data_IF_094042094546
#
_entry.id   IF_094042094546
#
_cell.length_a   1.000
_cell.length_b   1.000
_cell.length_c   1.000
_cell.angle_alpha   90.00
_cell.angle_beta   90.00
_cell.angle_gamma   90.00
#
_symmetry.space_group_name_H-M   'P 1'
#
loop_
_entity.id
_entity.type
_entity.pdbx_description
1 polymer ?
#
# COMPACT_ATOMS: atom_id res chain seq x y z
N UNK A 1 3.51 24.17 -23.72
CA UNK A 1 2.38 23.96 -24.28
C UNK A 1 2.08 23.27 -23.53
N UNK A 2 1.39 23.53 -22.62
CA UNK A 2 0.53 22.36 -20.92
C UNK A 2 -0.34 21.26 -21.75
N UNK A 3 0.15 20.17 -22.39
CA UNK A 3 -0.72 19.45 -22.44
C UNK A 3 -1.24 18.37 -20.86
N UNK A 4 -2.67 19.10 -20.70
CA UNK A 4 -3.69 18.36 -19.66
C UNK A 4 -3.96 16.86 -19.90
N UNK A 5 -3.45 16.44 -18.76
CA UNK A 5 -3.86 14.76 -19.40
C UNK A 5 -5.48 14.67 -19.31
N UNK A 6 -6.57 14.39 -20.00
CA UNK A 6 -7.79 13.99 -19.45
C UNK A 6 -8.31 13.12 -18.38
N UNK A 7 -8.59 13.00 -17.43
CA UNK A 7 -8.65 12.22 -16.56
C UNK A 7 -10.22 12.08 -16.22
N UNK A 8 -10.98 12.66 -17.11
CA UNK A 8 -12.15 12.84 -17.01
C UNK A 8 -13.46 12.57 -17.55
N UNK A 9 -12.83 11.06 -17.80
CA UNK A 9 -13.42 10.54 -18.79
C UNK A 9 -14.03 8.92 -17.84
N UNK A 10 -15.23 8.83 -17.01
CA UNK A 10 -16.02 7.73 -16.44
C UNK A 10 -15.21 7.18 -15.22
N UNK A 11 -14.93 7.20 -14.43
CA UNK A 11 -15.08 6.93 -13.42
C UNK A 11 -15.85 7.40 -11.93
N UNK A 12 -16.90 7.25 -12.15
CA UNK A 12 -17.82 7.95 -11.36
C UNK A 12 -18.25 5.92 -10.42
N UNK A 13 -17.78 6.07 -9.08
CA UNK A 13 -18.03 4.64 -8.11
C UNK A 13 -17.20 4.64 -7.05
N UNK A 14 -17.72 4.22 -5.82
CA UNK A 14 -16.43 3.74 -4.90
C UNK A 14 -15.83 2.91 -5.05
N UNK A 15 -14.99 2.08 -5.16
CA UNK A 15 -13.71 0.73 -5.79
C UNK A 15 -14.15 0.17 -5.05
N UNK A 16 -15.79 -0.49 -4.69
CA UNK A 16 -16.10 -1.23 -3.98
C UNK A 16 -16.41 -2.36 -4.87
N UNK A 17 -15.25 -3.14 -5.66
CA UNK A 17 -15.89 -4.32 -6.03
C UNK A 17 -15.87 -5.65 -5.00
N UNK A 18 -17.22 -6.01 -4.68
CA UNK A 18 -17.59 -7.67 -3.85
C UNK A 18 -16.77 -8.52 -4.76
N UNK A 19 -15.95 -9.20 -3.66
CA UNK A 19 -15.58 -10.23 -4.91
C UNK A 19 -16.96 -11.13 -4.41
N UNK A 20 -17.05 -12.17 -5.45
CA UNK A 20 -18.08 -13.01 -5.59
C UNK A 20 -17.28 -14.75 -4.87
N UNK A 21 -17.88 -15.17 -3.98
CA UNK A 21 -17.91 -15.93 -3.05
C UNK A 21 -17.50 -17.38 -4.84
N UNK A 22 -16.60 -18.08 -4.77
CA UNK A 22 -16.71 -19.48 -5.75
C UNK A 22 -17.26 -19.44 -6.42
N UNK A 23 -16.82 -19.68 -8.14
CA UNK A 23 -17.77 -20.19 -9.21
C UNK A 23 -16.44 -20.93 -9.26
N UNK A 24 -17.67 -22.70 -9.33
CA UNK A 24 -16.83 -23.87 -10.01
C UNK A 24 -15.99 -23.59 -10.80
N UNK A 25 -15.17 -24.28 -11.38
CA UNK A 25 -14.33 -24.41 -12.35
C UNK A 25 -14.66 -24.91 -13.13
N UNK A 26 -15.06 -24.89 -14.54
CA UNK A 26 -15.57 -25.60 -15.66
C UNK A 26 -14.32 -25.42 -16.89
N UNK A 27 -13.57 -25.91 -16.94
CA UNK A 27 -12.64 -25.80 -18.06
C UNK A 27 -13.14 -25.29 -19.68
N UNK A 28 -12.60 -23.99 -20.31
CA UNK A 28 -12.97 -24.39 -21.35
C UNK A 28 -11.47 -23.82 -21.78
N UNK A 29 -10.82 -24.82 -22.81
CA UNK A 29 -9.77 -24.32 -23.65
C UNK A 29 -8.87 -23.50 -23.20
N UNK A 30 -7.43 -23.63 -22.84
CA UNK A 30 -5.94 -22.59 -22.76
C UNK A 30 -5.69 -21.70 -23.96
N UNK A 31 -6.77 -20.89 -24.04
CA UNK A 31 -6.10 -19.34 -24.87
C UNK A 31 -4.86 -19.03 -24.12
N UNK A 32 -3.39 -19.54 -24.76
CA UNK A 32 -2.47 -18.65 -23.78
C UNK A 32 -2.50 -17.17 -24.03
N UNK A 33 -3.46 -16.55 -23.13
CA UNK A 33 -3.38 -15.05 -23.33
C UNK A 33 -1.76 -14.59 -22.69
N UNK A 34 -0.81 -14.36 -23.64
CA UNK A 34 0.26 -13.88 -23.20
C UNK A 34 0.46 -12.77 -22.76
N UNK A 35 0.54 -12.90 -21.29
CA UNK A 35 0.18 -11.17 -20.41
C UNK A 35 1.45 -11.10 -20.68
N UNK A 36 1.57 -9.61 -21.58
CA UNK A 36 2.96 -9.05 -21.59
C UNK A 36 3.73 -8.60 -20.22
N UNK A 37 4.87 -9.25 -20.20
CA UNK A 37 6.00 -8.53 -19.07
C UNK A 37 5.68 -7.13 -19.04
N UNK A 38 6.01 -6.91 -17.51
CA UNK A 38 6.71 -5.74 -17.28
C UNK A 38 7.14 -4.87 -18.53
N UNK A 39 8.32 -5.48 -18.27
CA UNK A 39 9.16 -5.00 -19.32
C UNK A 39 9.22 -4.73 -20.87
N UNK A 40 8.01 -5.34 -21.78
CA UNK A 40 7.24 -5.32 -22.51
C UNK A 40 6.55 -4.08 -22.64
N UNK A 41 5.54 -3.95 -21.72
CA UNK A 41 4.78 -2.75 -21.12
C UNK A 41 5.54 -1.44 -21.26
N UNK A 42 6.45 -1.32 -20.26
CA UNK A 42 7.30 -0.27 -20.33
C UNK A 42 8.11 0.30 -21.35
N UNK A 43 8.63 -1.20 -22.38
CA UNK A 43 9.19 -0.82 -23.63
C UNK A 43 8.05 -0.20 -24.76
N UNK A 44 6.53 -0.23 -24.51
CA UNK A 44 5.92 0.32 -25.30
C UNK A 44 5.69 1.90 -24.80
N UNK A 45 5.69 2.16 -23.83
CA UNK A 45 5.05 3.41 -23.13
C UNK A 45 6.62 4.24 -23.43
N UNK A 46 7.59 4.06 -23.58
CA UNK A 46 8.83 4.72 -23.84
C UNK A 46 8.59 4.60 -25.09
N UNK A 47 7.92 4.23 -26.27
CA UNK A 47 8.08 4.32 -27.99
C UNK A 47 7.15 5.02 -27.77
N UNK A 48 6.59 5.50 -26.79
CA UNK A 48 4.87 6.34 -27.04
C UNK A 48 3.18 6.06 -27.07
N UNK A 49 3.16 4.78 -26.62
CA UNK A 49 1.74 4.12 -26.38
C UNK A 49 1.50 4.32 -24.68
N UNK A 50 1.24 5.80 -24.81
CA UNK A 50 1.06 6.22 -23.55
C UNK A 50 -0.35 4.95 -22.82
N UNK A 51 -1.06 4.70 -23.54
CA UNK A 51 -1.79 3.89 -23.17
C UNK A 51 -2.17 2.74 -22.64
N UNK A 52 -0.59 1.81 -23.09
CA UNK A 52 0.10 0.91 -21.98
C UNK A 52 0.36 0.52 -20.92
N UNK A 53 0.83 1.97 -20.11
CA UNK A 53 0.55 2.46 -18.61
C UNK A 53 -0.38 1.45 -17.88
N UNK A 54 -1.59 2.19 -18.91
CA UNK A 54 -3.06 1.34 -17.73
C UNK A 54 -2.62 0.03 -17.63
N UNK A 55 -1.87 -0.68 -18.34
CA UNK A 55 -1.90 -2.55 -17.66
C UNK A 55 -1.04 -2.40 -16.52
N UNK A 56 -0.02 -1.76 -16.59
CA UNK A 56 0.86 -1.22 -15.31
C UNK A 56 0.00 -1.40 -13.94
N UNK A 57 -0.69 0.02 -14.36
CA UNK A 57 -1.58 0.47 -12.79
C UNK A 57 -2.67 -0.32 -12.81
N UNK A 58 -3.57 -0.99 -13.77
CA UNK A 58 -4.69 -2.84 -13.36
C UNK A 58 -3.72 -3.34 -12.60
N UNK A 59 -2.65 -3.57 -12.98
CA UNK A 59 -1.65 -4.75 -12.42
C UNK A 59 -1.63 -4.59 -11.18
N UNK A 60 -0.74 -3.36 -10.11
CA UNK A 60 -0.46 -2.88 -9.23
C UNK A 60 -1.14 -2.15 -8.27
N UNK A 61 -2.29 -1.58 -8.67
CA UNK A 61 -3.38 -0.76 -7.96
C UNK A 61 -3.65 -1.26 -6.36
N UNK A 62 -4.67 -2.74 -7.07
CA UNK A 62 -4.78 -3.47 -5.89
C UNK A 62 -3.56 -3.38 -4.16
N UNK A 63 -2.44 -4.21 -4.72
CA UNK A 63 -1.97 -4.89 -3.38
C UNK A 63 -1.14 -3.60 -3.08
N UNK A 64 -0.77 -2.56 -4.23
CA UNK A 64 -0.20 -1.08 -3.73
C UNK A 64 -1.06 -0.44 -2.36
N UNK A 65 -2.44 -0.61 -3.03
CA UNK A 65 -4.02 -0.32 -2.40
C UNK A 65 -3.61 -0.25 -0.78
N UNK A 66 -3.89 -1.40 -1.03
CA UNK A 66 -4.29 -2.01 0.49
C UNK A 66 -2.42 -2.37 1.10
N UNK A 67 -1.42 -2.34 1.17
CA UNK A 67 -0.16 -1.55 1.83
C UNK A 67 -0.08 -0.49 2.28
N UNK A 68 -0.18 0.79 1.19
CA UNK A 68 -0.51 2.04 1.54
C UNK A 68 -1.89 2.55 2.58
N UNK A 69 -2.82 1.28 2.62
CA UNK A 69 -3.89 1.70 3.30
C UNK A 69 -3.97 1.04 5.08
N UNK A 70 -3.11 0.10 5.07
CA UNK A 70 -2.68 -0.11 5.92
C UNK A 70 -1.40 0.23 6.63
N UNK A 71 -0.72 1.29 6.19
CA UNK A 71 0.24 2.48 6.34
C UNK A 71 -0.27 3.71 6.72
N UNK A 72 -1.49 4.12 6.47
CA UNK A 72 -1.95 5.34 6.63
C UNK A 72 -3.33 5.37 7.06
N UNK A 73 -3.63 4.28 7.55
CA UNK A 73 -5.31 3.78 7.81
C UNK A 73 -6.14 5.25 7.31
N UNK A 74 -6.26 5.97 6.31
CA UNK A 74 -7.01 6.33 5.84
C UNK A 74 -7.20 6.60 4.24
N UNK A 75 -8.27 5.27 3.47
CA UNK A 75 -8.52 5.29 2.18
C UNK A 75 -7.85 7.17 1.14
N UNK A 76 -8.40 7.70 1.52
CA UNK A 76 -8.23 9.24 0.91
C UNK A 76 -6.41 9.19 0.35
N UNK A 77 -6.11 9.30 1.90
CA UNK A 77 -4.43 9.32 1.58
C UNK A 77 -3.93 8.23 1.19
N UNK A 78 -4.19 6.80 1.14
CA UNK A 78 -4.13 5.64 0.47
C UNK A 78 -3.81 6.03 -0.95
N UNK A 79 -5.19 6.52 -0.92
CA UNK A 79 -5.07 7.01 -3.23
C UNK A 79 -4.39 7.86 -3.57
N UNK A 80 -4.18 8.69 -2.70
CA UNK A 80 -3.50 10.19 -3.18
C UNK A 80 -1.96 9.86 -3.51
N UNK A 81 -1.52 9.09 -1.82
CA UNK A 81 -0.28 8.66 -2.09
C UNK A 81 0.02 7.70 -3.67
N UNK A 82 -1.20 7.05 -3.88
CA UNK A 82 -0.64 5.66 -4.97
C UNK A 82 -1.08 6.18 -6.34
N UNK A 83 -2.08 7.75 -6.61
CA UNK A 83 -2.01 8.24 -7.52
C UNK A 83 -0.59 8.59 -7.88
N UNK A 84 -0.39 9.67 -6.52
CA UNK A 84 1.21 10.55 -6.74
C UNK A 84 2.18 9.78 -7.09
N UNK A 85 2.33 8.17 -6.85
CA UNK A 85 3.20 7.01 -7.03
C UNK A 85 3.27 6.71 -8.43
N UNK A 86 1.98 6.58 -9.21
CA UNK A 86 1.91 6.81 -10.26
C UNK A 86 2.33 7.14 -11.33
N UNK A 87 1.90 8.41 -10.70
CA UNK A 87 2.63 9.55 -11.94
C UNK A 87 4.01 10.01 -11.66
N UNK A 88 4.51 9.59 -10.31
CA UNK A 88 6.28 9.80 -10.40
C UNK A 88 6.40 8.43 -11.16
N UNK A 89 6.09 7.27 -11.23
CA UNK A 89 6.37 6.16 -11.96
C UNK A 89 6.35 6.26 -13.38
N UNK A 90 5.19 7.10 -13.83
CA UNK A 90 5.48 7.35 -15.45
C UNK A 90 6.50 8.10 -15.83
N UNK A 91 6.95 9.03 -15.03
CA UNK A 91 7.78 10.10 -15.60
C UNK A 91 9.06 9.52 -15.60
N UNK A 92 9.89 8.35 -14.83
CA UNK A 92 10.49 8.18 -14.39
C UNK A 92 10.97 6.86 -14.86
N UNK A 93 9.83 6.09 -15.72
CA UNK A 93 10.32 5.10 -16.52
C UNK A 93 11.34 4.22 -17.21
N UNK A 94 11.77 5.71 -17.57
CA UNK A 94 13.51 5.32 -18.11
C UNK A 94 14.33 5.05 -16.91
N UNK A 95 14.32 5.04 -15.69
CA UNK A 95 15.17 4.99 -14.28
C UNK A 95 14.93 3.36 -13.84
N UNK A 96 13.87 3.28 -14.33
CA UNK A 96 13.95 1.70 -13.59
C UNK A 96 15.20 0.72 -14.19
N UNK A 97 15.81 0.42 -12.99
CA UNK A 97 16.64 -0.51 -12.65
C UNK A 97 16.37 -1.94 -12.20
N UNK A 98 16.01 -2.94 -12.97
CA UNK A 98 16.10 -4.92 -12.31
C UNK A 98 14.32 -4.29 -11.99
N UNK A 99 13.57 -4.81 -11.54
CA UNK A 99 12.21 -5.34 -10.98
C UNK A 99 11.43 -4.21 -11.02
N UNK A 100 10.65 -3.86 -11.77
CA UNK A 100 9.66 -2.72 -11.74
C UNK A 100 8.64 -2.98 -10.34
N UNK A 101 8.23 -4.05 -10.56
CA UNK A 101 7.13 -4.13 -9.41
C UNK A 101 7.87 -3.66 -7.89
N UNK A 102 9.15 -4.44 -7.73
CA UNK A 102 10.12 -4.01 -6.52
C UNK A 102 10.13 -2.48 -6.36
N UNK A 103 10.67 -1.85 -6.99
CA UNK A 103 10.89 0.12 -7.64
C UNK A 103 9.74 0.47 -7.53
N UNK A 104 8.20 0.09 -8.17
CA UNK A 104 7.13 0.88 -7.95
C UNK A 104 6.69 0.20 -6.45
N UNK A 105 7.14 -0.55 -5.71
CA UNK A 105 7.12 -0.64 -4.51
C UNK A 105 7.36 0.35 -3.49
N UNK A 106 8.41 0.73 -3.57
CA UNK A 106 9.37 1.77 -2.78
C UNK A 106 9.06 2.73 -3.10
N UNK A 107 8.94 3.24 -4.08
CA UNK A 107 7.97 4.75 -4.62
C UNK A 107 6.20 5.17 -3.19
N UNK A 108 5.60 3.65 -3.44
CA UNK A 108 4.54 3.88 -2.88
C UNK A 108 4.95 3.76 -0.85
N UNK A 109 6.03 2.61 -0.69
CA UNK A 109 6.29 2.84 0.35
C UNK A 109 6.71 4.08 1.01
N UNK A 110 7.61 4.99 0.36
CA UNK A 110 8.28 5.85 0.56
C UNK A 110 7.34 7.19 1.28
N UNK A 111 6.47 7.17 -0.10
CA UNK A 111 5.30 7.91 0.27
C UNK A 111 4.71 8.22 1.69
N UNK A 112 4.28 6.77 1.84
CA UNK A 112 3.66 6.63 3.28
C UNK A 112 4.49 6.95 3.97
N UNK A 113 5.44 6.67 4.28
CA UNK A 113 6.53 6.95 5.07
C UNK A 113 6.73 7.98 5.58
N UNK A 114 6.79 9.12 4.52
CA UNK A 114 6.69 10.56 4.36
C UNK A 114 5.98 11.19 4.88
N UNK A 115 4.81 10.48 4.36
CA UNK A 115 3.33 11.10 4.99
C UNK A 115 3.05 10.85 6.68
N UNK A 116 3.58 9.58 7.27
CA UNK A 116 3.53 9.57 8.49
C UNK A 116 4.92 10.19 9.42
N UNK A 117 5.74 10.79 8.44
CA UNK A 117 6.72 11.39 9.27
C UNK A 117 6.22 13.45 9.63
N UNK A 118 5.25 13.27 8.50
CA UNK A 118 4.97 15.05 7.99
C UNK A 118 3.85 15.04 9.09
N UNK A 119 3.08 14.05 9.45
CA UNK A 119 1.92 13.94 10.29
C UNK A 119 2.22 13.86 11.81
N UNK A 120 3.26 13.25 11.88
CA UNK A 120 4.14 13.26 13.57
C UNK A 120 4.54 14.86 13.68
N UNK A 121 5.47 15.53 12.58
CA UNK A 121 6.16 16.73 12.48
C UNK A 121 4.47 17.86 13.50
N UNK A 122 3.63 17.74 12.53
CA UNK A 122 2.18 18.83 12.76
C UNK A 122 1.58 18.71 14.31
N UNK A 123 1.87 17.15 14.39
CA UNK A 123 0.89 16.73 15.90
C UNK A 123 2.41 17.53 16.82
N UNK A 124 3.66 17.23 16.90
CA UNK A 124 4.71 17.92 17.78
C UNK A 124 4.50 19.59 17.90
N UNK A 125 4.01 20.11 16.57
CA UNK A 125 3.54 21.52 16.58
C UNK A 125 2.02 22.19 17.15
N UNK A 126 1.61 21.45 16.95
CA UNK A 126 0.13 21.29 18.16
C UNK A 126 -0.31 20.87 18.78
N UNK A 127 -0.49 21.65 19.92
CA UNK A 127 -1.46 20.41 21.10
C UNK A 127 -3.05 20.22 20.89
N UNK A 128 -2.56 18.87 21.12
CA UNK A 128 -4.02 17.99 21.20
C UNK A 128 -5.37 18.67 20.92
N UNK A 129 -5.75 18.09 19.61
CA UNK A 129 -7.23 17.68 19.81
C UNK A 129 -7.36 17.22 18.27
N UNK A 130 -6.47 16.54 17.41
CA UNK A 130 -6.78 15.76 16.12
C UNK A 130 -6.26 14.37 15.98
N UNK A 131 -6.99 13.27 16.61
CA UNK A 131 -6.57 12.20 16.48
C UNK A 131 -7.35 11.53 14.97
N UNK A 132 -6.60 11.23 14.08
CA UNK A 132 -6.88 10.58 12.65
C UNK A 132 -8.10 9.37 13.79
N UNK A 133 -9.34 9.51 12.99
CA UNK A 133 -10.49 8.77 13.31
C UNK A 133 -10.31 7.57 12.33
N UNK A 134 -9.82 6.28 12.84
CA UNK A 134 -10.15 4.71 11.86
C UNK A 134 -11.16 4.72 11.56
N UNK A 135 -11.46 4.60 10.03
CA UNK A 135 -12.69 3.99 9.31
C UNK A 135 -13.03 2.98 10.09
N UNK A 136 -14.31 2.50 10.84
CA UNK A 136 -15.00 1.51 11.55
C UNK A 136 -15.75 1.20 10.11
N UNK A 137 -16.34 -0.40 9.68
CA UNK A 137 -16.90 -0.26 9.19
C UNK A 137 -17.85 -0.77 9.81
N UNK A 138 -19.36 -0.63 9.19
CA UNK A 138 -20.25 -0.50 10.21
C UNK A 138 -21.16 -2.07 10.79
N UNK A 139 -20.29 -3.18 10.33
CA UNK A 139 -20.98 -3.95 10.97
C UNK A 139 -19.98 -5.33 11.13
N UNK A 140 -19.33 -4.60 12.48
CA UNK A 140 -19.03 -5.32 12.98
C UNK A 140 -19.48 -5.74 14.76
N UNK A 141 -19.26 -6.85 15.09
CA UNK A 141 -19.39 -6.76 16.65
C UNK A 141 -18.47 -5.76 17.94
N UNK A 142 -19.46 -4.91 18.77
CA UNK A 142 -18.71 -3.68 19.09
C UNK A 142 -17.68 -4.06 19.55
N UNK A 143 -17.27 -5.58 20.37
CA UNK A 143 -15.80 -5.70 21.10
C UNK A 143 -14.61 -6.20 19.83
N UNK A 144 -14.57 -6.08 18.93
CA UNK A 144 -14.36 -6.43 17.49
C UNK A 144 -13.78 -5.17 16.76
N UNK A 145 -14.55 -4.58 16.93
CA UNK A 145 -14.68 -2.73 16.67
C UNK A 145 -13.22 -1.94 17.52
N UNK A 146 -13.51 -2.30 18.59
CA UNK A 146 -12.56 -1.62 19.66
C UNK A 146 -11.29 -2.57 19.62
N UNK A 147 -11.42 -3.44 19.84
CA UNK A 147 -9.56 -4.30 19.77
C UNK A 147 -8.77 -3.86 18.26
N UNK A 148 -10.15 -3.75 17.41
CA UNK A 148 -9.58 -3.07 15.87
C UNK A 148 -8.84 -1.61 16.16
N UNK A 149 -9.75 -0.65 16.52
CA UNK A 149 -9.23 0.82 17.42
C UNK A 149 -8.04 0.42 17.75
N UNK A 150 -7.99 0.19 18.78
CA UNK A 150 -7.06 -0.68 19.70
C UNK A 150 -5.47 -0.57 19.07
N UNK A 151 -5.90 -1.36 18.24
CA UNK A 151 -4.68 -2.30 17.38
C UNK A 151 -4.44 -1.11 16.34
N UNK A 152 -5.07 -0.09 15.66
CA UNK A 152 -4.71 0.66 14.80
C UNK A 152 -4.50 2.45 15.39
N UNK A 153 -4.74 2.32 16.63
CA UNK A 153 -4.00 3.47 17.38
C UNK A 153 -2.55 2.98 17.85
N UNK A 154 -2.18 1.76 18.27
CA UNK A 154 -1.05 1.42 18.16
C UNK A 154 -0.01 1.14 17.40
N UNK A 155 -0.92 0.75 16.00
CA UNK A 155 0.06 0.81 15.24
C UNK A 155 0.55 2.28 14.56
N UNK A 156 -0.37 3.15 14.97
CA UNK A 156 -0.12 4.86 14.61
C UNK A 156 1.11 5.32 15.02
N UNK A 157 1.25 4.83 16.50
CA UNK A 157 2.40 4.75 17.43
C UNK A 157 4.05 4.31 16.78
N UNK A 158 4.06 3.50 15.87
CA UNK A 158 5.21 2.73 15.81
C UNK A 158 6.11 3.93 14.85
N UNK A 159 7.45 3.27 14.89
CA UNK A 159 8.03 4.27 13.95
C UNK A 159 7.85 3.38 12.42
N UNK A 160 7.76 4.37 11.81
CA UNK A 160 7.13 4.10 10.10
C UNK A 160 7.66 2.45 9.60
N UNK A 161 9.44 2.57 9.75
CA UNK A 161 9.74 1.06 9.20
C UNK A 161 9.69 -0.18 10.43
N UNK A 162 9.14 0.17 11.56
CA UNK A 162 8.57 -0.88 12.12
C UNK A 162 7.15 -1.40 12.00
N UNK A 163 6.28 -0.41 11.66
CA UNK A 163 4.86 -0.29 11.05
C UNK A 163 4.62 -0.96 9.93
N UNK A 164 5.64 -0.57 8.48
CA UNK A 164 5.75 -1.23 7.46
C UNK A 164 6.43 -3.00 7.58
N UNK A 165 6.94 -3.32 8.37
CA UNK A 165 7.44 -5.20 8.69
C UNK A 165 6.34 -5.23 9.06
N UNK A 166 5.74 -5.16 10.07
CA UNK A 166 4.67 -5.65 10.79
C UNK A 166 3.59 -5.85 9.62
N UNK A 167 2.79 -4.47 9.09
CA UNK A 167 2.14 -4.92 8.13
C UNK A 167 1.99 -5.98 6.99
N UNK A 168 3.56 -5.54 6.41
CA UNK A 168 3.80 -6.62 5.37
C UNK A 168 4.25 -8.20 6.05
N UNK A 169 4.21 -8.64 6.95
CA UNK A 169 4.51 -9.56 7.53
C UNK A 169 2.76 -10.01 8.08
N UNK A 170 1.95 -9.28 8.98
CA UNK A 170 1.10 -10.00 9.45
C UNK A 170 -0.25 -9.45 8.92
N UNK A 171 0.00 -8.68 8.36
CA UNK A 171 -1.44 -8.72 7.66
C UNK A 171 -1.74 -8.36 5.78
N UNK A 172 -0.41 -8.55 5.19
CA UNK A 172 -0.10 -9.10 3.80
C UNK A 172 0.88 -10.28 4.07
N UNK A 173 0.92 -11.04 5.12
CA UNK A 173 1.41 -12.36 4.80
C UNK A 173 2.53 -12.66 4.25
N UNK A 174 3.07 -11.36 3.75
CA UNK A 174 4.33 -11.92 3.02
C UNK A 174 5.68 -12.62 3.57
N UNK A 175 6.49 -13.43 2.90
CA UNK A 175 7.75 -14.12 3.25
C UNK A 175 9.12 -12.69 3.78
N UNK A 176 9.71 -13.18 4.19
CA UNK A 176 10.70 -12.55 4.59
C UNK A 176 11.72 -11.99 3.30
N UNK A 177 11.70 -12.73 2.53
CA UNK A 177 12.55 -13.05 1.49
C UNK A 177 11.61 -11.80 0.39
N UNK A 178 10.20 -12.13 0.08
CA UNK A 178 9.65 -11.28 -0.81
C UNK A 178 9.89 -9.96 0.06
N UNK A 179 9.62 -9.42 1.35
CA UNK A 179 9.85 -8.32 1.84
C UNK A 179 11.14 -7.85 1.57
N UNK A 180 12.56 -8.50 1.48
CA UNK A 180 14.30 -8.18 1.53
C UNK A 180 13.45 -7.46 -0.18
N UNK A 181 13.36 -8.21 -1.17
CA UNK A 181 13.41 -8.13 -2.56
C UNK A 181 12.53 -6.70 -2.63
N UNK A 182 11.58 -6.52 -2.34
CA UNK A 182 10.32 -5.04 -2.46
C UNK A 182 11.64 -4.05 -1.82
N UNK A 183 11.87 -4.08 -0.05
CA UNK A 183 12.29 -3.15 0.26
C UNK A 183 14.08 -3.06 0.13
N UNK A 184 14.51 -3.58 -0.27
CA UNK A 184 16.05 -3.71 -1.26
C UNK A 184 17.08 -4.10 0.48
N UNK A 185 16.58 -4.58 1.38
CA UNK A 185 17.20 -4.93 2.98
C UNK A 185 17.21 -6.49 2.91
N UNK A 186 17.80 -6.17 3.44
CA UNK A 186 18.18 -7.67 4.12
C UNK A 186 17.19 -8.96 5.54
N UNK A 187 16.72 -10.07 5.30
CA UNK A 187 16.00 -10.92 5.58
C UNK A 187 15.98 -10.65 7.33
N UNK A 188 17.66 -10.73 7.67
CA UNK A 188 17.71 -10.57 8.96
C UNK A 188 17.88 -8.76 9.79
N UNK A 189 17.60 -7.88 8.97
CA UNK A 189 16.89 -6.76 9.27
C UNK A 189 15.91 -6.78 9.46
N UNK A 190 14.83 -6.95 8.39
CA UNK A 190 12.82 -7.67 8.65
C UNK A 190 12.85 -7.80 9.61
N UNK A 191 13.47 -9.53 10.10
CA UNK A 191 13.14 -10.04 11.22
C UNK A 191 13.23 -9.36 12.82
N UNK A 192 14.76 -8.66 12.37
CA UNK A 192 14.54 -7.66 13.37
C UNK A 192 13.42 -6.80 13.66
N UNK A 193 13.14 -5.91 12.42
CA UNK A 193 12.39 -4.74 12.73
C UNK A 193 10.72 -5.48 12.67
N UNK A 194 10.55 -6.71 12.32
CA UNK A 194 9.56 -7.56 13.04
C UNK A 194 9.34 -7.34 14.76
N UNK A 195 9.98 -7.94 15.09
CA UNK A 195 10.65 -8.67 16.45
C UNK A 195 10.34 -7.29 17.45
N UNK A 196 10.99 -6.05 17.06
CA UNK A 196 10.80 -5.13 17.83
C UNK A 196 9.72 -4.37 17.29
N UNK A 197 8.63 -4.59 16.25
CA UNK A 197 7.35 -3.99 16.43
C UNK A 197 6.31 -4.53 17.11
N UNK A 198 6.68 -6.06 17.27
CA UNK A 198 6.02 -6.72 18.14
C UNK A 198 6.25 -6.48 19.83
N UNK A 199 7.14 -6.17 19.99
CA UNK A 199 7.49 -6.35 21.63
C UNK A 199 6.88 -4.32 21.92
N UNK A 200 7.05 -3.51 20.87
CA UNK A 200 6.49 -2.17 21.53
C UNK A 200 4.52 -1.89 20.95
N UNK A 201 4.27 -3.18 20.08
CA UNK A 201 3.12 -3.15 20.22
C UNK A 201 2.17 -3.49 21.71
N UNK A 202 3.35 -4.66 22.28
CA UNK A 202 2.93 -5.78 23.17
C UNK A 202 2.88 -4.45 24.68
N UNK A 203 3.97 -3.73 24.23
CA UNK A 203 3.68 -2.71 25.82
C UNK A 203 3.16 -2.08 25.59
N UNK A 204 2.57 -1.40 24.52
CA UNK A 204 1.39 -0.50 24.37
C UNK A 204 -0.17 -1.11 24.44
N UNK A 205 -0.87 -2.23 24.51
CA UNK A 205 -1.28 -2.51 24.56
C UNK A 205 -1.77 -3.28 26.11
N UNK A 206 -0.26 -3.52 26.69
CA UNK A 206 -0.31 -3.70 27.98
C UNK A 206 -0.70 -2.61 28.75
N UNK A 207 -0.07 -1.31 28.90
CA UNK A 207 -0.30 -0.31 29.44
C UNK A 207 -1.90 -0.08 29.06
N UNK A 208 -2.63 0.09 28.03
CA UNK A 208 -4.24 0.19 27.82
C UNK A 208 -5.11 -0.35 28.87
N UNK A 209 -4.59 -1.66 29.05
CA UNK A 209 -5.13 -2.55 29.58
C UNK A 209 -4.80 -3.32 31.17
N UNK A 210 -4.10 -2.18 31.92
CA UNK A 210 -3.53 -2.40 33.01
C UNK A 210 -4.18 -1.51 33.66
#
# INVERSE_FOLDING_TARGET
MSSTIPWSAGVSGPFVRRYPSAVKMTEPATELIEVDSDQDVISRVIAGDRDAFATLISRYSDPLYRHALGMTGSPDVAEDILQTSFIKAYHHLTEVRGRFDAWLFRIVANGCKDWLKNIRRTHLSYDEDDQPSGYASPDEDLDRTELRSDLDSALSQLAPSLREAFIMKHVEGRSYEEMADLLGTTVGALKMRVHRAREALQALLEEKYA
#
